data_IF_649143658579
#
_entry.id   IF_649143658579
#
_cell.length_a   1.000
_cell.length_b   1.000
_cell.length_c   1.000
_cell.angle_alpha   90.00
_cell.angle_beta   90.00
_cell.angle_gamma   90.00
#
_symmetry.space_group_name_H-M   'P 1'
#
loop_
_entity.id
_entity.type
_entity.pdbx_description
1 polymer ?
#
# COMPACT_ATOMS: atom_id res chain seq x y z
N UNK A 1 78.61 4.57 17.91
CA UNK A 1 77.83 5.05 18.92
C UNK A 1 76.46 5.71 18.65
N UNK A 2 75.41 5.46 18.09
CA UNK A 2 74.03 6.08 17.84
C UNK A 2 73.02 4.87 18.10
N UNK A 3 72.35 5.11 19.19
CA UNK A 3 71.57 4.26 19.91
C UNK A 3 70.08 4.25 19.02
N UNK A 4 70.02 2.96 18.38
CA UNK A 4 68.49 2.90 17.80
C UNK A 4 67.75 2.61 18.49
N UNK A 5 66.66 3.72 18.54
CA UNK A 5 64.87 3.78 19.19
C UNK A 5 63.93 2.62 18.96
N UNK A 6 64.00 1.57 19.95
CA UNK A 6 62.86 0.54 19.86
C UNK A 6 61.22 1.05 19.36
N UNK A 7 60.58 0.48 18.29
CA UNK A 7 59.69 0.70 17.84
C UNK A 7 58.38 -0.05 18.84
N UNK A 8 57.45 1.10 19.46
CA UNK A 8 56.68 0.65 20.27
C UNK A 8 55.82 -0.17 19.30
N UNK A 9 55.31 -1.62 19.97
CA UNK A 9 54.08 -2.37 18.99
C UNK A 9 52.72 -1.90 20.23
N UNK A 10 52.00 -0.41 19.32
CA UNK A 10 50.90 -0.54 19.29
C UNK A 10 49.86 -1.97 19.33
N UNK A 11 49.38 -2.25 20.44
CA UNK A 11 48.72 -3.63 20.00
C UNK A 11 47.28 -2.86 19.34
N UNK A 12 47.26 -3.18 18.68
CA UNK A 12 45.34 -3.11 18.37
C UNK A 12 44.84 -4.08 17.49
N UNK A 13 44.07 -5.34 18.07
CA UNK A 13 43.74 -6.04 17.79
C UNK A 13 42.57 -6.37 18.61
N UNK A 14 41.50 -5.54 18.81
CA UNK A 14 39.75 -6.13 18.92
C UNK A 14 39.15 -5.47 17.66
N UNK A 15 39.18 -5.15 16.26
CA UNK A 15 38.08 -4.67 15.76
C UNK A 15 37.80 -5.31 14.46
N UNK A 16 39.06 -6.33 13.92
CA UNK A 16 38.50 -7.46 12.91
C UNK A 16 37.74 -8.61 13.14
N UNK A 17 37.48 -8.79 14.60
CA UNK A 17 36.84 -9.68 15.03
C UNK A 17 35.52 -9.74 14.97
N UNK A 18 34.84 -8.43 15.52
CA UNK A 18 34.18 -7.95 15.43
C UNK A 18 33.32 -7.07 14.50
N UNK A 19 34.24 -7.41 13.13
CA UNK A 19 33.47 -7.24 11.91
C UNK A 19 32.66 -8.73 11.13
N UNK A 20 33.79 -9.69 11.58
CA UNK A 20 33.38 -10.80 11.04
C UNK A 20 32.09 -11.33 11.85
N UNK A 21 31.83 -11.06 13.28
CA UNK A 21 30.80 -11.33 13.71
C UNK A 21 29.72 -10.77 13.48
N UNK A 22 29.92 -9.30 13.08
CA UNK A 22 28.76 -8.61 12.23
C UNK A 22 28.06 -9.48 11.09
N UNK A 23 28.99 -9.69 10.05
CA UNK A 23 28.87 -10.10 8.90
C UNK A 23 28.01 -11.15 9.28
N UNK A 24 28.87 -12.18 9.72
CA UNK A 24 27.79 -13.40 10.30
C UNK A 24 26.72 -13.45 11.05
N UNK A 25 26.04 -12.77 11.59
CA UNK A 25 24.49 -12.14 12.10
C UNK A 25 23.77 -11.70 11.10
N UNK A 26 24.27 -10.40 10.13
CA UNK A 26 23.48 -10.40 8.88
C UNK A 26 23.27 -11.22 7.51
N UNK A 27 24.33 -12.53 7.82
CA UNK A 27 24.32 -13.27 7.21
C UNK A 27 22.73 -14.78 7.76
N UNK A 28 23.22 -14.35 9.27
CA UNK A 28 22.08 -15.29 9.57
C UNK A 28 20.72 -14.87 9.27
N UNK A 29 20.76 -13.89 10.19
CA UNK A 29 19.56 -12.73 9.49
C UNK A 29 18.73 -12.83 8.38
N UNK A 30 19.62 -12.52 7.14
CA UNK A 30 19.60 -13.00 5.59
C UNK A 30 18.91 -14.06 5.21
N UNK A 31 19.32 -15.24 5.54
CA UNK A 31 18.71 -16.73 5.55
C UNK A 31 17.59 -16.91 6.32
N UNK A 32 16.87 -16.07 7.28
CA UNK A 32 15.80 -15.94 7.63
C UNK A 32 14.29 -15.93 7.40
N UNK A 33 14.77 -15.35 5.88
CA UNK A 33 13.63 -14.54 5.69
C UNK A 33 13.24 -13.50 5.83
N UNK A 34 12.08 -12.14 5.42
CA UNK A 34 11.46 -11.52 6.49
C UNK A 34 10.11 -11.97 6.96
N UNK A 35 10.86 -12.61 8.83
CA UNK A 35 9.90 -13.11 9.61
C UNK A 35 8.16 -12.47 9.55
N UNK A 36 7.04 -13.33 9.92
CA UNK A 36 5.97 -12.84 9.38
C UNK A 36 5.58 -11.97 10.08
N UNK A 37 4.90 -10.94 9.34
CA UNK A 37 4.65 -9.63 9.75
C UNK A 37 3.65 -9.90 10.97
N UNK A 38 3.53 -8.99 12.01
CA UNK A 38 2.82 -9.33 13.24
C UNK A 38 1.23 -9.50 12.72
N UNK A 39 0.37 -10.47 12.96
CA UNK A 39 -0.85 -9.94 12.88
C UNK A 39 -1.68 -8.94 13.67
N UNK A 40 -2.27 -8.17 13.02
CA UNK A 40 -3.04 -7.04 13.91
C UNK A 40 -3.91 -7.16 14.95
N UNK A 41 -3.63 -7.53 15.95
CA UNK A 41 -4.30 -7.95 17.76
C UNK A 41 -4.96 -7.35 17.37
N UNK A 42 -6.61 -7.28 17.29
CA UNK A 42 -7.98 -7.03 17.48
C UNK A 42 -8.55 -5.77 17.10
N UNK A 43 -8.68 -6.10 16.16
CA UNK A 43 -9.61 -4.59 15.97
C UNK A 43 -11.24 -5.16 16.42
N UNK A 44 -12.03 -4.40 17.23
CA UNK A 44 -13.59 -4.72 18.13
C UNK A 44 -13.99 -5.16 16.92
N UNK A 45 -15.09 -6.01 17.19
CA UNK A 45 -16.16 -6.73 16.22
C UNK A 45 -16.90 -5.84 16.19
N UNK A 46 -17.39 -5.10 15.69
CA UNK A 46 -18.52 -4.18 14.87
C UNK A 46 -19.78 -5.32 15.42
N UNK A 47 -20.86 -5.32 15.89
CA UNK A 47 -21.93 -6.10 16.27
C UNK A 47 -22.67 -5.62 15.65
N UNK A 48 -22.99 -6.28 13.93
CA UNK A 48 -23.84 -6.48 13.52
C UNK A 48 -25.55 -6.19 13.87
N UNK A 49 -26.29 -5.51 14.34
CA UNK A 49 -27.47 -5.29 14.96
C UNK A 49 -28.25 -6.41 13.71
N UNK A 50 -28.95 -7.68 14.71
CA UNK A 50 -29.87 -8.71 14.32
C UNK A 50 -30.93 -7.90 13.31
N UNK A 51 -31.03 -8.09 11.71
CA UNK A 51 -32.06 -7.34 11.40
C UNK A 51 -33.81 -7.92 11.94
N UNK A 52 -34.78 -7.47 12.37
CA UNK A 52 -35.60 -7.62 13.30
C UNK A 52 -36.44 -8.35 11.44
N UNK A 53 -36.81 -9.43 11.59
CA UNK A 53 -38.07 -9.79 10.84
C UNK A 53 -39.21 -9.35 10.37
N UNK A 54 -39.77 -8.51 11.56
CA UNK A 54 -40.66 -7.83 11.20
C UNK A 54 -40.50 -6.73 10.02
N UNK A 55 -39.46 -6.17 9.75
CA UNK A 55 -39.24 -4.82 8.46
C UNK A 55 -39.13 -6.15 7.49
N UNK A 56 -38.13 -7.13 7.22
CA UNK A 56 -38.27 -8.28 6.08
C UNK A 56 -40.28 -8.12 5.35
N UNK A 57 -41.10 -8.10 6.12
CA UNK A 57 -42.49 -8.76 5.62
C UNK A 57 -43.37 -7.36 5.45
N UNK A 58 -42.47 -5.79 5.62
CA UNK A 58 -43.36 -4.57 5.00
C UNK A 58 -42.71 -4.56 3.78
N UNK A 59 -41.30 -4.91 3.81
CA UNK A 59 -40.72 -4.54 2.23
C UNK A 59 -41.73 -5.62 1.06
N UNK A 60 -41.82 -6.44 1.32
CA UNK A 60 -42.19 -7.70 0.59
C UNK A 60 -44.26 -6.67 0.51
N UNK A 61 -45.08 -6.94 0.99
CA UNK A 61 -45.98 -6.33 1.02
C UNK A 61 -46.59 -5.05 0.50
N UNK A 62 -45.11 -4.08 0.52
CA UNK A 62 -45.12 -2.89 -0.57
C UNK A 62 -44.80 -3.05 -2.03
N UNK A 63 -44.67 -4.28 -2.24
CA UNK A 63 -44.08 -4.34 -3.71
C UNK A 63 -45.58 -5.04 -4.38
N UNK A 64 -46.21 -5.29 -3.91
CA UNK A 64 -47.66 -5.88 -4.49
C UNK A 64 -48.65 -4.65 -5.01
N UNK A 65 -48.70 -3.75 -4.32
CA UNK A 65 -49.89 -2.84 -4.46
C UNK A 65 -49.66 -1.61 -5.46
N UNK A 66 -48.21 -1.53 -6.12
CA UNK A 66 -47.95 -0.81 -7.38
C UNK A 66 -48.08 -1.08 -8.71
N UNK A 67 -49.47 -1.68 -9.21
CA UNK A 67 -49.71 -2.08 -10.49
C UNK A 67 -50.48 -0.26 -10.80
N UNK A 68 -49.43 0.20 -11.63
CA UNK A 68 -50.62 1.65 -12.28
C UNK A 68 -49.37 1.92 -13.13
N UNK A 69 -50.08 1.97 -14.85
CA UNK A 69 -49.11 2.30 -15.78
C UNK A 69 -49.09 3.58 -15.59
N UNK A 70 -47.36 3.77 -15.60
CA UNK A 70 -46.60 5.16 -15.53
C UNK A 70 -45.63 4.76 -16.45
N UNK A 71 -45.92 5.64 -17.86
CA UNK A 71 -44.81 5.35 -18.76
C UNK A 71 -43.77 6.00 -18.16
N UNK A 72 -42.54 5.21 -18.05
CA UNK A 72 -41.59 5.61 -17.23
C UNK A 72 -40.96 6.69 -17.99
N UNK A 73 -40.23 7.67 -18.03
CA UNK A 73 -39.45 8.39 -18.69
C UNK A 73 -38.18 8.12 -19.60
N UNK A 74 -38.07 7.03 -20.29
CA UNK A 74 -37.11 6.40 -20.95
C UNK A 74 -36.02 6.87 -21.30
N UNK A 75 -35.22 7.73 -21.07
CA UNK A 75 -33.84 8.26 -20.87
C UNK A 75 -33.20 8.16 -19.88
N UNK A 76 -32.64 7.10 -19.03
CA UNK A 76 -31.32 7.47 -18.57
C UNK A 76 -30.42 7.37 -19.42
N UNK A 77 -29.89 8.49 -19.45
CA UNK A 77 -27.91 8.11 -20.55
C UNK A 77 -27.56 7.04 -20.06
N UNK A 78 -27.72 6.39 -20.96
CA UNK A 78 -26.52 5.14 -21.66
C UNK A 78 -25.34 5.48 -20.91
N UNK A 79 -24.90 4.65 -19.30
CA UNK A 79 -23.87 4.98 -19.29
C UNK A 79 -23.29 3.23 -19.95
N UNK A 80 -23.26 3.05 -20.94
CA UNK A 80 -22.49 2.06 -21.35
C UNK A 80 -21.03 2.35 -22.02
N UNK A 81 -20.27 3.28 -21.65
CA UNK A 81 -18.81 3.16 -21.55
C UNK A 81 -18.15 3.14 -20.10
N UNK A 82 -17.10 2.31 -20.16
CA UNK A 82 -16.19 2.29 -19.03
C UNK A 82 -16.81 0.94 -17.95
N UNK A 83 -17.33 -0.38 -18.67
CA UNK A 83 -17.37 -1.16 -17.37
C UNK A 83 -16.30 -1.41 -17.11
N UNK A 84 -15.45 -1.68 -16.16
CA UNK A 84 -14.72 -1.07 -15.50
C UNK A 84 -14.01 -3.26 -15.85
N UNK A 85 -15.23 -3.81 -15.61
CA UNK A 85 -14.86 -4.95 -15.41
C UNK A 85 -14.56 -5.96 -16.88
N UNK A 86 -15.08 -5.25 -17.83
CA UNK A 86 -14.20 -5.56 -18.88
C UNK A 86 -13.30 -5.49 -19.36
N UNK A 87 -12.64 -4.00 -19.39
CA UNK A 87 -11.37 -3.35 -18.93
C UNK A 87 -10.25 -4.56 -18.50
N UNK A 88 -10.34 -4.82 -17.36
CA UNK A 88 -9.84 -6.50 -16.35
C UNK A 88 -9.73 -8.09 -17.44
N UNK A 89 -10.63 -7.57 -17.67
CA UNK A 89 -11.04 -9.40 -18.58
C UNK A 89 -10.35 -9.23 -20.01
N UNK A 90 -10.33 -8.07 -20.50
CA UNK A 90 -9.14 -7.79 -21.35
C UNK A 90 -7.29 -8.05 -21.36
N UNK A 91 -7.43 -7.23 -20.08
CA UNK A 91 -6.18 -7.41 -19.50
C UNK A 91 -5.91 -8.71 -18.99
N UNK A 92 -6.71 -9.45 -18.52
CA UNK A 92 -6.53 -10.88 -18.00
C UNK A 92 -6.08 -11.72 -19.42
N UNK A 93 -7.02 -11.70 -20.69
CA UNK A 93 -6.66 -12.14 -21.98
C UNK A 93 -5.39 -11.70 -23.00
N UNK A 94 -5.03 -10.63 -22.79
CA UNK A 94 -3.68 -10.09 -23.13
C UNK A 94 -2.58 -10.64 -22.46
N UNK A 95 -2.52 -11.08 -21.27
CA UNK A 95 -1.61 -11.85 -20.16
C UNK A 95 -1.65 -13.24 -20.70
N UNK A 96 -2.23 -13.65 -22.06
CA UNK A 96 -1.82 -15.11 -22.76
C UNK A 96 0.07 -15.14 -23.24
N UNK A 97 0.42 -14.40 -22.23
CA UNK A 97 1.84 -14.72 -22.29
C UNK A 97 1.97 -16.11 -21.99
N UNK A 98 1.29 -17.08 -21.35
CA UNK A 98 1.31 -18.31 -21.59
C UNK A 98 1.04 -19.22 -22.25
N UNK A 99 0.84 -19.04 -23.66
CA UNK A 99 1.37 -18.91 -25.20
C UNK A 99 2.07 -18.49 -25.42
N UNK A 100 3.31 -18.84 -24.90
CA UNK A 100 5.12 -18.98 -25.18
C UNK A 100 5.01 -20.16 -25.50
N UNK A 101 5.51 -20.38 -26.98
CA UNK A 101 5.23 -21.63 -27.73
C UNK A 101 6.53 -22.75 -27.21
N UNK A 102 5.93 -23.95 -26.96
CA UNK A 102 7.56 -24.90 -26.21
C UNK A 102 8.80 -24.63 -26.65
N UNK A 103 8.83 -23.78 -27.55
CA UNK A 103 10.11 -24.00 -28.19
C UNK A 103 10.55 -22.65 -27.50
N UNK A 104 10.28 -21.21 -27.23
CA UNK A 104 10.29 -20.18 -27.02
C UNK A 104 10.48 -20.83 -24.89
N UNK A 105 9.98 -21.43 -24.56
CA UNK A 105 10.51 -22.02 -22.85
C UNK A 105 11.62 -22.83 -23.05
N UNK A 106 11.94 -23.74 -24.53
CA UNK A 106 13.52 -23.98 -24.55
C UNK A 106 14.62 -23.43 -24.58
N UNK A 107 14.43 -22.39 -25.57
CA UNK A 107 15.25 -21.00 -26.08
C UNK A 107 15.68 -20.41 -25.13
N UNK A 108 14.62 -20.02 -24.34
CA UNK A 108 14.95 -19.27 -22.92
C UNK A 108 15.58 -19.88 -21.65
N UNK A 109 15.25 -21.15 -21.56
CA UNK A 109 16.01 -22.12 -20.40
C UNK A 109 17.34 -22.53 -20.71
N UNK A 110 17.59 -22.52 -21.99
CA UNK A 110 18.83 -22.83 -23.01
C UNK A 110 19.59 -21.55 -22.61
N UNK A 111 19.24 -20.26 -23.14
CA UNK A 111 19.77 -18.79 -22.95
C UNK A 111 19.92 -18.75 -21.24
N UNK A 112 19.22 -18.68 -20.57
CA UNK A 112 19.24 -18.73 -18.87
C UNK A 112 20.26 -20.10 -18.32
N UNK A 113 20.58 -21.29 -18.84
CA UNK A 113 21.59 -21.94 -18.16
C UNK A 113 22.57 -21.79 -18.99
N UNK A 114 22.51 -21.14 -20.31
CA UNK A 114 24.08 -20.57 -20.80
C UNK A 114 24.49 -19.57 -19.91
N UNK A 115 23.63 -18.58 -19.31
CA UNK A 115 23.82 -17.41 -18.79
C UNK A 115 24.76 -17.47 -17.53
N UNK A 116 24.41 -18.81 -16.67
CA UNK A 116 24.34 -19.58 -15.10
C UNK A 116 25.68 -19.98 -15.60
N UNK A 117 25.52 -20.89 -16.36
CA UNK A 117 26.85 -22.02 -16.52
C UNK A 117 28.36 -21.62 -17.02
N UNK A 118 27.77 -20.66 -18.42
CA UNK A 118 29.31 -20.08 -19.07
C UNK A 118 30.03 -19.08 -18.26
N UNK A 119 30.03 -18.16 -17.73
CA UNK A 119 30.71 -17.55 -17.07
C UNK A 119 31.46 -18.45 -15.78
N UNK A 120 30.58 -19.13 -14.87
CA UNK A 120 31.63 -20.29 -14.26
C UNK A 120 32.14 -21.14 -14.85
N UNK A 121 32.32 -21.79 -16.10
CA UNK A 121 32.92 -22.34 -16.62
C UNK A 121 34.33 -21.68 -17.44
N UNK A 122 33.93 -20.28 -17.99
CA UNK A 122 34.78 -19.66 -18.23
C UNK A 122 36.61 -19.19 -17.04
N UNK A 123 35.27 -18.88 -16.08
CA UNK A 123 36.08 -18.58 -15.08
C UNK A 123 37.07 -19.83 -14.37
N UNK A 124 36.51 -21.36 -14.76
CA UNK A 124 37.26 -22.35 -14.29
C UNK A 124 38.56 -22.39 -15.37
N UNK A 125 38.25 -22.28 -16.42
CA UNK A 125 39.30 -22.32 -17.27
C UNK A 125 40.37 -21.16 -17.10
N UNK A 126 39.83 -19.71 -17.15
CA UNK A 126 41.05 -18.86 -16.82
C UNK A 126 41.73 -19.49 -15.61
N UNK A 127 41.42 -19.52 -14.64
CA UNK A 127 41.90 -19.90 -13.22
C UNK A 127 42.71 -21.02 -13.66
N UNK A 128 42.53 -21.97 -14.60
CA UNK A 128 43.54 -22.94 -14.60
C UNK A 128 44.78 -22.47 -15.49
N UNK A 129 44.07 -21.64 -16.42
CA UNK A 129 45.46 -21.08 -17.37
C UNK A 129 46.56 -20.67 -16.52
N UNK A 130 45.94 -19.60 -15.87
CA UNK A 130 46.78 -18.73 -15.16
C UNK A 130 47.60 -19.79 -14.17
N UNK A 131 47.32 -20.86 -13.65
CA UNK A 131 47.65 -21.42 -12.35
C UNK A 131 48.96 -22.33 -13.30
N UNK A 132 48.98 -22.69 -14.55
CA UNK A 132 49.83 -23.30 -15.39
C UNK A 132 51.03 -21.93 -15.84
N UNK A 133 50.51 -20.89 -15.83
CA UNK A 133 51.31 -19.89 -16.23
C UNK A 133 52.06 -19.24 -15.27
N UNK A 134 51.92 -19.01 -14.14
CA UNK A 134 52.61 -18.71 -12.70
C UNK A 134 52.89 -20.29 -11.99
N UNK A 135 52.54 -21.04 -11.77
CA UNK A 135 52.70 -22.59 -11.39
C UNK A 135 54.08 -23.26 -11.63
N UNK A 136 54.75 -23.06 -12.02
CA UNK A 136 56.27 -23.89 -12.71
C UNK A 136 56.90 -23.30 -11.37
N UNK A 137 56.96 -24.36 -10.26
CA UNK A 137 57.50 -24.81 -9.67
C UNK A 137 57.56 -25.78 -8.66
N UNK A 138 57.99 -25.85 -7.16
CA UNK A 138 57.55 -26.68 -6.48
C UNK A 138 56.63 -27.39 -6.69
N UNK A 139 56.11 -28.95 -6.48
CA UNK A 139 54.48 -28.99 -6.16
C UNK A 139 53.46 -28.39 -5.24
N UNK A 140 54.06 -28.35 -4.41
CA UNK A 140 52.97 -27.53 -3.25
C UNK A 140 52.77 -25.96 -3.44
N UNK A 141 53.67 -25.39 -4.59
CA UNK A 141 53.70 -24.08 -4.98
C UNK A 141 52.79 -23.80 -5.66
N UNK A 142 53.05 -24.92 -6.85
CA UNK A 142 52.27 -24.92 -8.15
C UNK A 142 50.72 -25.19 -7.72
N UNK A 143 50.78 -26.01 -6.80
CA UNK A 143 48.74 -26.29 -6.47
C UNK A 143 48.62 -25.17 -5.46
N UNK A 144 49.12 -24.68 -4.79
CA UNK A 144 48.76 -23.15 -4.13
C UNK A 144 48.30 -22.03 -5.22
N UNK A 145 49.44 -22.18 -5.89
CA UNK A 145 49.07 -20.60 -6.61
C UNK A 145 47.55 -21.29 -7.89
N UNK A 146 47.51 -22.47 -8.47
CA UNK A 146 46.39 -23.05 -8.99
C UNK A 146 44.84 -23.01 -8.38
N UNK A 147 44.83 -23.54 -7.30
CA UNK A 147 43.90 -23.21 -6.04
C UNK A 147 43.56 -21.78 -5.89
N UNK A 148 44.29 -20.60 -5.92
CA UNK A 148 44.54 -19.47 -5.50
C UNK A 148 44.06 -18.53 -6.82
N UNK A 149 44.67 -19.28 -7.98
CA UNK A 149 43.57 -18.77 -9.14
C UNK A 149 42.76 -18.96 -9.55
N UNK A 150 42.52 -20.09 -9.53
CA UNK A 150 41.10 -20.81 -9.32
C UNK A 150 39.64 -20.17 -8.47
N UNK A 151 40.06 -20.08 -7.35
CA UNK A 151 39.48 -19.31 -6.50
C UNK A 151 39.35 -17.44 -7.04
N UNK A 152 40.03 -16.73 -7.44
CA UNK A 152 40.18 -15.83 -8.00
C UNK A 152 39.22 -15.24 -8.82
N UNK A 153 39.43 -16.29 -10.07
CA UNK A 153 38.40 -15.99 -11.40
C UNK A 153 36.96 -16.84 -10.78
N UNK A 154 36.48 -18.02 -10.19
CA UNK A 154 35.53 -17.82 -9.24
C UNK A 154 35.02 -16.88 -8.02
N UNK A 155 35.75 -16.06 -7.53
CA UNK A 155 34.93 -15.11 -7.36
C UNK A 155 34.57 -14.24 -7.94
N UNK A 156 35.09 -13.56 -8.98
CA UNK A 156 34.78 -12.31 -10.18
C UNK A 156 33.18 -13.38 -10.96
N UNK A 157 33.42 -14.52 -11.67
CA UNK A 157 32.17 -15.09 -11.73
C UNK A 157 30.86 -15.02 -11.13
N UNK A 158 31.41 -14.87 -9.18
CA UNK A 158 30.34 -14.81 -8.49
C UNK A 158 29.81 -13.67 -8.06
N UNK A 159 30.60 -12.34 -8.41
CA UNK A 159 30.30 -11.18 -8.30
C UNK A 159 29.32 -11.02 -9.70
N UNK A 160 29.93 -11.28 -10.40
CA UNK A 160 28.95 -11.02 -12.55
C UNK A 160 27.77 -11.83 -12.21
N UNK A 161 27.56 -12.77 -11.18
CA UNK A 161 25.81 -13.10 -10.67
C UNK A 161 25.50 -12.83 -9.91
N UNK A 162 25.75 -12.20 -9.02
CA UNK A 162 25.68 -11.48 -7.87
C UNK A 162 25.02 -10.16 -8.11
N UNK A 163 25.82 -9.35 -9.11
CA UNK A 163 25.15 -8.05 -9.79
C UNK A 163 24.05 -8.44 -10.52
N UNK A 164 23.85 -9.56 -11.10
CA UNK A 164 22.88 -9.87 -12.06
C UNK A 164 21.63 -9.86 -11.40
N UNK A 165 21.60 -10.93 -10.15
CA UNK A 165 20.64 -10.72 -9.11
C UNK A 165 19.93 -9.78 -8.93
N UNK A 166 21.24 -8.91 -7.89
CA UNK A 166 20.87 -8.11 -7.34
C UNK A 166 19.84 -6.61 -8.29
N UNK A 167 20.57 -6.34 -9.89
CA UNK A 167 19.79 -5.91 -10.63
C UNK A 167 18.31 -6.21 -10.92
N UNK A 168 18.44 -7.19 -11.11
CA UNK A 168 16.78 -8.15 -11.18
C UNK A 168 16.40 -7.87 -10.16
N UNK A 169 16.59 -7.62 -8.83
CA UNK A 169 15.53 -7.74 -7.95
C UNK A 169 15.49 -6.10 -7.61
N UNK A 170 16.01 -4.76 -8.12
CA UNK A 170 15.95 -3.89 -8.10
C UNK A 170 14.36 -2.96 -8.46
N UNK A 171 13.74 -3.97 -9.69
CA UNK A 171 13.04 -3.71 -10.41
C UNK A 171 11.48 -3.87 -8.75
N UNK A 172 12.03 -4.80 -7.58
CA UNK A 172 10.63 -4.57 -6.68
C UNK A 172 11.08 -3.72 -5.56
N UNK A 173 12.55 -4.00 -5.33
CA UNK A 173 13.11 -3.15 -4.27
C UNK A 173 13.83 -2.40 -4.41
N UNK A 174 13.91 -1.67 -4.69
CA UNK A 174 14.78 0.08 -4.96
C UNK A 174 15.71 -0.12 -3.63
N UNK A 175 15.52 -0.83 -2.71
CA UNK A 175 16.40 -0.58 -1.77
C UNK A 175 17.93 -0.96 -1.91
N UNK A 176 17.53 -2.14 -3.02
CA UNK A 176 18.50 -3.04 -3.27
C UNK A 176 19.75 -2.15 -4.72
N UNK A 177 19.44 -1.34 -4.83
CA UNK A 177 20.28 -0.32 -5.82
C UNK A 177 21.62 -0.32 -5.50
N UNK A 178 22.09 0.29 -3.87
CA UNK A 178 23.46 1.12 -4.24
C UNK A 178 24.12 -0.67 -3.71
N UNK A 179 23.72 -1.94 -3.23
CA UNK A 179 24.18 -3.07 -3.56
C UNK A 179 24.10 -3.29 -5.17
N UNK A 180 23.85 -3.24 -6.25
CA UNK A 180 23.62 -4.12 -7.59
C UNK A 180 25.53 -3.08 -8.04
N UNK A 181 24.88 -1.59 -7.73
CA UNK A 181 26.33 -0.64 -7.86
C UNK A 181 27.23 -1.64 -7.61
N UNK A 182 27.60 -1.69 -6.11
CA UNK A 182 28.84 -1.83 -5.23
C UNK A 182 29.14 -3.33 -6.00
N UNK A 183 28.44 -4.13 -6.37
CA UNK A 183 28.95 -5.69 -6.82
C UNK A 183 29.11 -5.11 -8.02
N UNK A 184 28.73 -4.37 -8.87
CA UNK A 184 28.74 -4.24 -10.12
C UNK A 184 29.97 -3.33 -9.84
N UNK A 185 30.80 -2.57 -9.47
CA UNK A 185 31.79 -1.71 -9.53
C UNK A 185 33.25 -3.05 -8.78
N UNK A 186 32.56 -3.74 -7.72
CA UNK A 186 33.44 -4.60 -7.75
C UNK A 186 33.95 -5.70 -8.64
N UNK A 187 33.34 -5.85 -9.24
CA UNK A 187 32.97 -7.48 -10.27
C UNK A 187 33.92 -6.32 -12.09
N UNK A 188 33.50 -5.14 -12.17
CA UNK A 188 35.13 -4.20 -12.92
C UNK A 188 35.93 -4.13 -12.75
N UNK A 189 36.22 -4.06 -11.42
CA UNK A 189 37.59 -3.34 -10.75
C UNK A 189 38.50 -5.04 -11.05
N UNK A 190 37.62 -5.88 -10.36
CA UNK A 190 38.23 -7.45 -10.20
C UNK A 190 38.93 -7.60 -12.00
N UNK A 191 37.64 -8.06 -12.82
CA UNK A 191 37.59 -8.16 -14.20
C UNK A 191 39.19 -7.54 -15.12
N UNK A 192 39.02 -5.93 -14.53
CA UNK A 192 39.94 -5.04 -15.47
C UNK A 192 41.55 -5.36 -14.65
N UNK A 193 41.67 -6.03 -13.28
CA UNK A 193 42.58 -6.39 -12.96
C UNK A 193 42.89 -7.91 -13.17
N UNK A 194 42.22 -8.60 -13.91
CA UNK A 194 42.54 -10.20 -14.26
C UNK A 194 42.51 -9.84 -15.73
N UNK A 195 41.96 -8.83 -16.13
CA UNK A 195 42.55 -8.78 -18.08
C UNK A 195 44.00 -8.24 -18.14
N UNK A 196 44.01 -7.19 -16.69
CA UNK A 196 45.45 -7.04 -17.05
C UNK A 196 46.33 -7.90 -16.89
N UNK A 197 46.10 -8.69 -15.41
CA UNK A 197 47.19 -9.42 -15.35
C UNK A 197 47.27 -10.77 -16.45
N UNK A 198 46.52 -11.31 -17.08
CA UNK A 198 46.38 -12.13 -18.15
C UNK A 198 47.57 -11.33 -19.10
N UNK A 199 47.24 -10.27 -19.50
CA UNK A 199 47.75 -9.71 -20.81
C UNK A 199 49.03 -9.26 -20.51
N UNK A 200 49.70 -8.76 -19.03
CA UNK A 200 51.02 -9.50 -18.80
C UNK A 200 51.66 -10.07 -18.60
N UNK A 201 51.22 -11.47 -18.75
CA UNK A 201 51.68 -13.17 -18.30
C UNK A 201 51.74 -13.47 -20.09
N UNK A 202 50.82 -13.12 -20.73
CA UNK A 202 51.10 -13.97 -22.24
C UNK A 202 52.02 -12.38 -23.16
N UNK A 203 52.00 -10.85 -22.67
CA UNK A 203 52.93 -10.15 -22.95
C UNK A 203 54.36 -10.74 -23.83
N UNK A 204 54.97 -11.58 -22.83
CA UNK A 204 56.47 -12.32 -22.82
C UNK A 204 56.18 -13.68 -24.30
N UNK A 205 55.06 -14.02 -24.85
CA UNK A 205 55.03 -15.21 -25.69
C UNK A 205 54.56 -14.75 -26.78
N UNK A 206 55.77 -15.60 -27.57
CA UNK A 206 55.03 -15.16 -29.19
C UNK A 206 53.97 -15.10 -29.77
N UNK A 207 52.94 -14.98 -29.39
CA UNK A 207 51.60 -14.72 -29.38
C UNK A 207 50.98 -13.55 -30.35
N UNK A 208 50.20 -13.89 -31.42
CA UNK A 208 49.71 -12.50 -32.16
C UNK A 208 49.30 -11.76 -30.99
N UNK A 209 49.15 -10.27 -31.69
CA UNK A 209 48.52 -9.23 -30.14
C UNK A 209 47.15 -9.26 -30.56
N UNK A 210 46.40 -9.99 -31.75
CA UNK A 210 45.52 -9.98 -31.89
C UNK A 210 44.65 -11.07 -30.89
N UNK A 211 45.28 -12.54 -30.95
CA UNK A 211 44.95 -13.31 -30.23
C UNK A 211 45.34 -13.39 -28.83
N UNK A 212 45.52 -12.32 -28.23
CA UNK A 212 45.91 -11.82 -27.22
C UNK A 212 44.95 -10.54 -26.56
N UNK A 213 44.41 -10.20 -27.73
CA UNK A 213 43.39 -9.43 -27.48
C UNK A 213 42.29 -10.26 -27.43
N UNK A 214 42.01 -10.86 -27.92
CA UNK A 214 40.53 -11.78 -27.79
C UNK A 214 40.69 -12.80 -26.69
N UNK A 215 41.31 -13.39 -26.19
CA UNK A 215 41.88 -13.70 -25.33
C UNK A 215 41.60 -12.94 -23.68
N UNK A 216 41.95 -12.48 -23.96
CA UNK A 216 41.17 -10.73 -22.67
C UNK A 216 40.18 -10.52 -22.99
N UNK A 217 39.44 -10.01 -24.16
CA UNK A 217 38.14 -9.89 -24.19
C UNK A 217 37.26 -10.50 -23.95
N UNK A 218 37.03 -12.01 -24.38
CA UNK A 218 36.04 -12.74 -24.50
C UNK A 218 35.75 -13.01 -23.52
N UNK A 219 36.38 -13.71 -22.26
CA UNK A 219 35.42 -13.84 -20.80
C UNK A 219 35.05 -12.67 -20.40
N UNK A 220 35.51 -11.40 -20.57
CA UNK A 220 34.50 -10.28 -20.07
C UNK A 220 33.50 -10.15 -20.99
N UNK A 221 33.17 -10.49 -22.36
CA UNK A 221 32.01 -10.62 -22.80
C UNK A 221 31.69 -11.53 -22.48
N UNK A 222 31.84 -12.61 -22.43
CA UNK A 222 30.82 -14.12 -21.95
C UNK A 222 30.14 -13.36 -20.35
N UNK A 223 31.09 -12.72 -19.88
CA UNK A 223 30.57 -12.45 -17.69
C UNK A 223 29.29 -11.52 -18.34
N UNK A 224 29.58 -10.13 -18.98
CA UNK A 224 29.01 -9.48 -19.17
C UNK A 224 27.98 -9.70 -20.21
N UNK A 225 27.47 -10.85 -20.83
CA UNK A 225 26.67 -10.93 -21.74
C UNK A 225 25.74 -12.10 -20.46
N UNK A 226 26.60 -13.08 -19.80
CA UNK A 226 25.84 -13.92 -18.62
C UNK A 226 25.05 -13.01 -18.09
N UNK A 227 25.82 -11.95 -17.36
CA UNK A 227 25.09 -11.65 -16.27
C UNK A 227 23.53 -10.48 -16.96
N UNK A 228 23.80 -10.02 -18.23
CA UNK A 228 22.90 -8.99 -18.76
C UNK A 228 21.33 -10.01 -19.19
N UNK A 229 21.96 -11.00 -19.72
CA UNK A 229 20.86 -12.25 -20.13
C UNK A 229 20.60 -12.95 -18.45
N UNK A 230 20.82 -12.97 -17.45
CA UNK A 230 20.23 -13.24 -16.20
C UNK A 230 19.69 -12.15 -15.74
N UNK A 231 20.34 -11.33 -15.62
CA UNK A 231 19.80 -9.96 -15.26
C UNK A 231 17.76 -9.91 -16.10
N UNK A 232 17.70 -9.77 -18.18
CA UNK A 232 16.97 -9.89 -17.78
C UNK A 232 15.73 -10.10 -18.71
N UNK A 233 16.27 -11.84 -17.96
CA UNK A 233 15.37 -13.06 -17.90
C UNK A 233 14.49 -13.29 -16.88
N UNK A 234 13.75 -12.81 -16.61
CA UNK A 234 12.87 -13.31 -15.80
C UNK A 234 11.74 -14.27 -15.64
N UNK A 235 12.30 -15.38 -15.10
CA UNK A 235 11.88 -16.89 -14.70
C UNK A 235 10.95 -16.49 -13.59
N UNK A 236 9.84 -15.86 -13.78
CA UNK A 236 8.44 -16.44 -13.08
C UNK A 236 8.47 -17.82 -13.32
N UNK A 237 8.68 -18.49 -11.81
CA UNK A 237 8.46 -19.36 -11.38
C UNK A 237 6.72 -19.78 -11.63
N UNK A 238 6.39 -20.87 -12.03
CA UNK A 238 4.65 -21.23 -12.13
C UNK A 238 4.24 -20.66 -10.72
N UNK A 239 4.50 -21.34 -9.68
CA UNK A 239 4.35 -20.70 -8.51
C UNK A 239 4.20 -19.43 -8.13
N UNK A 240 5.13 -18.45 -8.50
CA UNK A 240 5.37 -16.92 -8.52
C UNK A 240 4.82 -16.25 -9.10
N UNK A 241 3.67 -16.98 -10.35
CA UNK A 241 2.96 -16.28 -11.29
C UNK A 241 1.77 -16.97 -10.76
N UNK A 242 1.17 -17.79 -10.00
CA UNK A 242 0.03 -18.33 -9.36
C UNK A 242 0.04 -17.55 -7.86
N UNK A 243 0.49 -17.65 -7.18
CA UNK A 243 1.05 -16.37 -6.21
C UNK A 243 0.52 -14.79 -6.65
N UNK A 244 1.25 -14.68 -8.06
CA UNK A 244 0.57 -12.75 -7.97
C UNK A 244 -0.90 -13.28 -8.66
N UNK A 245 -1.10 -14.06 -9.61
CA UNK A 245 -2.53 -14.37 -9.79
C UNK A 245 -3.72 -14.26 -8.39
N UNK A 246 -3.30 -14.79 -7.64
CA UNK A 246 -4.27 -15.04 -6.53
C UNK A 246 -4.24 -13.34 -5.31
N UNK A 247 -2.61 -13.12 -5.74
CA UNK A 247 -2.49 -11.35 -5.08
C UNK A 247 -3.41 -10.42 -5.60
N UNK A 248 -3.43 -10.65 -7.41
CA UNK A 248 -4.29 -10.06 -7.80
C UNK A 248 -5.86 -10.17 -7.63
N UNK A 249 -6.15 -11.42 -7.70
CA UNK A 249 -7.41 -11.53 -7.43
C UNK A 249 -7.95 -11.10 -5.93
N UNK A 250 -6.80 -11.18 -4.80
CA UNK A 250 -7.48 -11.04 -3.81
C UNK A 250 -7.74 -9.04 -3.61
N UNK A 251 -6.66 -8.62 -4.18
CA UNK A 251 -6.53 -7.54 -4.54
C UNK A 251 -7.91 -6.65 -5.19
N UNK A 252 -8.43 -7.75 -6.20
CA UNK A 252 -9.66 -7.04 -7.07
C UNK A 252 -11.04 -7.48 -6.10
N UNK A 253 -10.45 -8.53 -5.67
CA UNK A 253 -11.98 -8.64 -3.99
C UNK A 253 -11.98 -7.67 -3.25
N UNK A 254 -10.82 -7.06 -2.29
CA UNK A 254 -10.86 -5.98 -1.82
C UNK A 254 -11.33 -4.99 -2.07
N UNK A 255 -11.06 -4.32 -3.33
CA UNK A 255 -11.93 -3.33 -4.11
C UNK A 255 -12.89 -3.27 -4.23
N UNK A 256 -13.71 -4.36 -4.95
CA UNK A 256 -15.08 -4.45 -5.19
C UNK A 256 -15.47 -4.51 -3.79
N UNK A 257 -15.39 -4.87 -2.91
CA UNK A 257 -15.67 -5.30 -1.23
C UNK A 257 -16.05 -3.90 -0.96
N UNK A 258 -14.75 -2.76 -1.27
CA UNK A 258 -15.04 -1.23 -0.79
C UNK A 258 -15.80 -0.59 -1.80
N UNK A 259 -15.86 -0.92 -3.09
CA UNK A 259 -16.93 -0.17 -3.74
C UNK A 259 -17.96 -0.94 -3.73
N UNK A 260 -18.43 -1.53 -3.18
CA UNK A 260 -19.63 -1.96 -2.50
C UNK A 260 -20.10 -1.69 -1.15
N UNK A 261 -19.01 -1.14 -0.45
CA UNK A 261 -19.55 -0.28 0.67
C UNK A 261 -19.66 1.15 0.48
N UNK A 262 -18.59 1.78 -1.00
CA UNK A 262 -19.15 3.23 -1.24
C UNK A 262 -20.18 3.29 -1.47
N UNK A 263 -20.95 2.75 -2.62
CA UNK A 263 -22.23 2.58 -3.06
C UNK A 263 -23.14 2.70 -1.89
N UNK A 264 -23.11 1.57 -1.35
CA UNK A 264 -24.07 1.28 0.07
C UNK A 264 -24.11 2.78 1.15
N UNK A 265 -22.58 2.86 1.54
CA UNK A 265 -22.91 4.83 1.87
C UNK A 265 -23.23 5.76 1.16
N UNK A 266 -23.39 6.19 0.16
CA UNK A 266 -24.10 6.64 -1.18
C UNK A 266 -25.17 6.49 -0.65
N UNK A 267 -26.07 5.37 -0.94
CA UNK A 267 -27.17 5.79 -0.68
C UNK A 267 -27.74 5.04 0.48
N UNK A 268 -27.23 5.27 1.70
CA UNK A 268 -27.85 5.70 2.52
C UNK A 268 -27.65 6.97 3.01
N UNK A 269 -26.62 7.71 2.15
CA UNK A 269 -26.59 9.11 2.71
C UNK A 269 -27.75 9.86 1.79
N UNK A 270 -28.12 9.07 0.42
CA UNK A 270 -29.47 10.14 -0.55
C UNK A 270 -30.75 9.50 0.38
N UNK A 271 -30.76 8.54 1.23
CA UNK A 271 -32.21 8.27 2.04
C UNK A 271 -32.02 9.51 3.22
N UNK A 272 -31.11 9.77 3.92
CA UNK A 272 -30.97 10.73 5.04
C UNK A 272 -31.51 11.80 4.43
N UNK A 273 -30.66 11.89 3.06
CA UNK A 273 -31.51 13.35 2.43
C UNK A 273 -33.01 13.78 2.29
N UNK A 274 -33.46 12.69 1.77
CA UNK A 274 -35.13 12.02 1.76
C UNK A 274 -35.13 12.47 2.82
N UNK A 275 -34.91 11.53 3.68
CA UNK A 275 -35.76 11.91 5.39
C UNK A 275 -35.55 12.98 5.80
N UNK A 276 -34.61 14.18 5.25
CA UNK A 276 -34.57 15.26 6.04
C UNK A 276 -35.47 16.20 4.69
N UNK A 277 -35.76 16.11 3.68
CA UNK A 277 -36.63 16.79 2.84
C UNK A 277 -38.14 16.53 3.03
N UNK A 278 -38.64 15.33 3.68
CA UNK A 278 -39.44 14.79 4.38
C UNK A 278 -40.17 15.08 5.31
N UNK A 279 -38.94 15.43 6.66
CA UNK A 279 -39.47 15.88 7.93
C UNK A 279 -39.75 17.21 7.68
N UNK A 280 -38.33 18.36 6.70
CA UNK A 280 -38.95 19.31 6.28
C UNK A 280 -40.47 19.93 5.72
N UNK A 281 -40.65 19.19 4.70
CA UNK A 281 -42.18 19.03 4.24
C UNK A 281 -43.38 18.68 4.96
N UNK A 282 -43.27 17.80 6.00
CA UNK A 282 -44.14 17.76 7.66
C UNK A 282 -44.12 18.79 8.39
N UNK A 283 -42.89 19.71 8.66
CA UNK A 283 -42.81 20.07 9.38
C UNK A 283 -43.91 21.74 8.70
N UNK A 284 -43.19 21.93 7.82
CA UNK A 284 -44.17 23.15 6.48
C UNK A 284 -45.84 23.14 6.89
N UNK A 285 -46.66 21.64 6.48
CA UNK A 285 -47.88 20.98 6.51
C UNK A 285 -48.20 21.52 8.28
N UNK A 286 -47.57 20.86 8.67
CA UNK A 286 -47.69 21.14 10.70
C UNK A 286 -48.21 22.80 10.49
N UNK A 287 -47.10 23.46 10.17
CA UNK A 287 -47.42 24.81 10.77
C UNK A 287 -48.29 25.51 9.93
N UNK A 288 -48.82 25.14 8.86
CA UNK A 288 -49.80 25.36 8.06
C UNK A 288 -51.38 25.36 8.65
N UNK A 289 -51.53 24.16 9.33
CA UNK A 289 -52.45 23.50 10.05
C UNK A 289 -52.43 24.66 11.53
N UNK A 290 -51.42 24.56 11.92
CA UNK A 290 -51.39 25.28 13.77
C UNK A 290 -51.83 26.94 12.83
N UNK A 291 -51.27 27.30 11.78
CA UNK A 291 -51.99 28.92 11.51
C UNK A 291 -53.46 28.26 10.93
N UNK A 292 -53.68 28.07 10.48
CA UNK A 292 -55.38 27.43 10.26
C UNK A 292 -56.08 27.83 11.71
N UNK A 293 -55.79 26.90 12.63
CA UNK A 293 -56.51 26.48 13.65
C UNK A 293 -56.02 27.67 15.01
N UNK A 294 -55.24 28.34 14.58
CA UNK A 294 -55.17 30.02 15.19
C UNK A 294 -55.97 30.87 14.59
N UNK A 295 -56.15 30.72 13.43
CA UNK A 295 -57.32 31.57 12.40
C UNK A 295 -58.99 31.08 12.90
N UNK A 296 -58.62 30.24 12.96
CA UNK A 296 -60.45 29.78 13.40
C UNK A 296 -60.84 29.77 14.71
N UNK A 297 -59.65 29.90 15.49
CA UNK A 297 -59.70 30.09 17.42
C UNK A 297 -59.85 32.07 16.86
N UNK A 298 -59.14 33.09 16.83
CA UNK A 298 -59.19 33.55 17.01
C UNK A 298 -60.74 34.12 15.97
N UNK A 299 -61.41 33.76 14.98
CA UNK A 299 -62.72 33.83 14.53
C UNK A 299 -63.90 33.67 15.35
N UNK A 300 -63.22 32.62 16.30
CA UNK A 300 -64.55 32.19 17.12
C UNK A 300 -64.74 33.13 18.47
N UNK A 301 -63.33 33.92 18.59
CA UNK A 301 -62.90 34.41 19.65
C UNK A 301 -63.76 35.95 19.36
N UNK A 302 -63.33 36.46 18.30
CA UNK A 302 -64.29 37.50 17.88
C UNK A 302 -65.68 37.83 17.76
N UNK A 303 -66.53 36.47 17.35
CA UNK A 303 -67.61 36.26 17.87
C UNK A 303 -68.12 36.08 19.01
N UNK A 304 -67.30 35.29 19.84
CA UNK A 304 -67.57 35.57 21.56
C UNK A 304 -67.88 36.93 21.75
N UNK A 305 -66.63 37.67 21.75
CA UNK A 305 -66.90 38.97 21.90
C UNK A 305 -67.94 39.48 21.12
N UNK A 306 -68.21 39.56 19.98
CA UNK A 306 -69.23 40.76 19.58
C UNK A 306 -70.42 39.86 20.29
N UNK A 307 -70.85 38.80 20.27
CA UNK A 307 -71.76 38.40 21.68
C UNK A 307 -72.05 39.30 22.92
N UNK A 308 -70.93 38.82 23.69
CA UNK A 308 -70.73 39.53 24.73
C UNK A 308 -71.03 41.34 25.01
N UNK A 309 -70.32 41.76 24.03
CA UNK A 309 -70.94 43.44 23.73
C UNK A 309 -72.22 43.59 23.40
N UNK A 310 -73.30 42.77 22.61
CA UNK A 310 -74.67 42.42 22.82
C UNK A 310 -74.82 42.61 23.58
N UNK A 311 -74.83 41.48 24.61
CA UNK A 311 -75.10 40.98 25.97
C UNK A 311 -75.36 42.55 27.05
N UNK A 312 -73.94 43.51 26.99
CA UNK A 312 -73.51 44.24 27.71
C UNK A 312 -74.74 45.42 27.05
N UNK A 313 -74.40 45.73 25.90
CA UNK A 313 -75.24 46.68 25.35
C UNK A 313 -76.71 46.66 25.82
N UNK A 314 -77.05 45.41 25.53
CA UNK A 314 -78.68 44.97 26.30
C UNK A 314 -79.14 45.13 28.27
N UNK A 315 -77.30 44.97 28.41
CA UNK A 315 -77.26 45.28 29.88
C UNK A 315 -77.41 46.20 30.88
N UNK A 316 -77.06 47.37 29.39
CA UNK A 316 -76.68 48.72 29.68
C UNK A 316 -78.14 49.75 30.72
N UNK A 317 -78.93 49.06 31.45
CA UNK A 317 -80.19 49.44 32.21
C UNK A 317 -80.08 49.15 33.42
N UNK A 318 -79.32 49.51 34.52
CA UNK A 318 -79.62 49.73 35.86
C UNK A 318 -78.09 50.01 36.54
N UNK A 319 -77.46 51.25 36.97
CA UNK A 319 -76.46 51.23 38.27
C UNK A 319 -77.36 51.21 39.58
N UNK A 320 -76.19 50.19 40.13
CA UNK A 320 -76.46 50.08 41.43
C UNK A 320 -74.84 49.06 41.65
N UNK A 321 -74.03 50.46 42.28
CA UNK A 321 -72.79 50.08 43.13
C UNK A 321 -72.95 49.34 44.41
N UNK A 322 -72.01 48.51 44.90
CA UNK A 322 -71.75 48.08 46.58
C UNK A 322 -70.56 48.35 46.19
N UNK A 323 -70.17 48.60 48.16
CA UNK A 323 -69.04 49.02 48.41
C UNK A 323 -68.04 48.26 48.92
N UNK A 324 -66.75 48.66 49.02
CA UNK A 324 -65.84 48.16 49.17
C UNK A 324 -65.25 47.21 50.38
N UNK A 325 -64.73 45.77 50.27
CA UNK A 325 -64.27 45.08 51.19
C UNK A 325 -62.81 45.05 51.16
N UNK A 326 -61.90 45.47 52.13
CA UNK A 326 -60.34 45.13 52.29
C UNK A 326 -60.04 43.94 52.72
N UNK A 327 -58.93 43.01 51.76
CA UNK A 327 -58.60 41.71 52.63
C UNK A 327 -57.36 41.38 51.87
N UNK A 328 -56.43 41.76 53.02
CA UNK A 328 -54.93 40.84 53.26
C UNK A 328 -54.28 40.78 52.27
N UNK A 329 -52.99 41.05 52.18
CA UNK A 329 -51.79 41.07 51.56
C UNK A 329 -51.39 39.22 52.40
N UNK A 330 -51.69 38.35 51.42
CA UNK A 330 -50.59 37.12 52.21
C UNK A 330 -49.42 36.98 51.12
N UNK A 331 -48.43 37.27 51.31
CA UNK A 331 -47.08 37.17 50.27
C UNK A 331 -47.01 35.69 50.52
N UNK A 332 -46.74 35.00 49.36
CA UNK A 332 -46.04 33.59 49.11
C UNK A 332 -44.99 33.75 48.30
N UNK A 333 -43.87 33.15 49.31
CA UNK A 333 -43.10 33.29 49.46
C UNK A 333 -42.75 32.40 47.84
N UNK A 334 -41.93 32.84 46.65
CA UNK A 334 -40.98 32.35 45.95
C UNK A 334 -40.16 31.41 45.99
N UNK A 335 -40.17 29.77 45.80
CA UNK A 335 -39.03 29.36 45.36
C UNK A 335 -37.81 29.91 45.20
N UNK A 336 -36.25 29.42 45.65
CA UNK A 336 -35.06 30.03 44.70
C UNK A 336 -34.95 29.57 43.30
N UNK A 337 -34.90 29.92 42.25
CA UNK A 337 -34.59 29.83 40.80
C UNK A 337 -33.11 29.15 40.87
N UNK A 338 -33.71 27.64 40.24
CA UNK A 338 -32.12 26.93 40.12
C UNK A 338 -31.63 28.12 39.48
N UNK A 339 -30.25 27.87 39.27
CA UNK A 339 -28.98 28.20 38.30
C UNK A 339 -29.62 27.67 37.10
N UNK A 340 -29.66 28.18 36.19
CA UNK A 340 -29.35 27.67 34.48
C UNK A 340 -28.30 27.14 34.21
N UNK A 341 -27.76 25.92 33.82
CA UNK A 341 -26.73 25.08 34.00
C UNK A 341 -26.22 26.32 32.62
N UNK A 342 -25.24 26.75 32.83
CA UNK A 342 -23.69 27.86 31.94
C UNK A 342 -23.31 26.51 31.12
N UNK A 343 -23.83 27.02 29.71
CA UNK A 343 -23.43 26.24 28.72
C UNK A 343 -22.05 27.24 28.42
N UNK A 344 -20.81 27.05 29.09
CA UNK A 344 -19.54 27.61 28.74
C UNK A 344 -18.90 26.61 28.75
N UNK A 345 -19.14 25.01 29.10
CA UNK A 345 -17.85 23.94 28.95
C UNK A 345 -18.44 23.27 27.60
N UNK A 346 -17.71 23.89 26.46
CA UNK A 346 -17.74 22.66 25.70
C UNK A 346 -17.00 23.85 24.17
N UNK A 347 -16.06 23.92 24.66
CA UNK A 347 -14.73 24.45 23.81
C UNK A 347 -13.68 24.00 24.22
N UNK A 348 -13.43 22.46 24.50
CA UNK A 348 -12.68 22.15 24.37
C UNK A 348 -12.06 21.86 22.98
N UNK A 349 -10.39 22.34 23.00
CA UNK A 349 -9.42 22.66 22.06
C UNK A 349 -9.10 21.15 21.53
N UNK A 350 -9.87 21.03 20.27
CA UNK A 350 -9.12 20.63 18.96
C UNK A 350 -7.98 20.76 18.55
N UNK A 351 -6.78 21.19 19.29
CA UNK A 351 -6.01 21.23 18.21
C UNK A 351 -5.02 20.49 17.32
N UNK A 352 -6.19 20.79 16.28
CA UNK A 352 -5.82 20.18 14.84
C UNK A 352 -3.92 20.27 14.79
N UNK A 353 -3.52 19.26 14.93
CA UNK A 353 -1.81 18.98 15.14
C UNK A 353 -1.65 18.27 13.21
N UNK A 354 -1.32 19.70 12.35
CA UNK A 354 -0.96 18.92 10.74
C UNK A 354 0.59 17.73 10.94
N UNK A 355 1.13 17.88 11.96
CA UNK A 355 2.38 17.62 11.97
C UNK A 355 2.30 16.02 12.22
N UNK A 356 1.88 15.13 11.34
CA UNK A 356 2.26 13.49 11.71
C UNK A 356 2.05 12.30 10.33
N UNK A 357 2.78 12.87 9.31
CA UNK A 357 3.41 11.64 8.08
C UNK A 357 4.31 12.89 7.35
N UNK A 358 5.46 12.58 8.30
CA UNK A 358 6.61 12.11 7.25
C UNK A 358 7.07 10.66 7.65
N UNK A 359 6.83 9.71 6.62
CA UNK A 359 7.04 8.76 6.60
C UNK A 359 8.52 8.60 6.21
N UNK A 360 9.28 7.40 7.42
CA UNK A 360 10.97 7.15 6.97
C UNK A 360 10.55 6.45 5.88
N UNK A 361 11.30 7.06 5.07
CA UNK A 361 12.02 6.08 3.57
C UNK A 361 13.28 5.47 4.01
#
# INVERSE_FOLDING_TARGET
>A
MAEAEDPKTVGGEPQTRDLVSLALQALQRWSLGPGPSPEPEGAPEASVPASDPAQAAVIAAQAEGQGRDQPLPSTLPTAAEDDPIARYRQKIEEFDADREAPIGKGVRLLLLTTGYVAPVCCAALLGWEFGELFGKGDFFFSTALHVLSLSGELIIAGLALATAWSLKRVGSDRHLLPRAVLCGALFLVASIGSATALWWALSASPIPPIVLAFRVLVPILIEVGGMAVVATLDFQSLEAFLAGLHRRAEAIQRLSEAELRLKAAEQEAANRQREYEEYRLMRARNEEVLLKMLEIQSRGALAALERQVKVIESEAVQPALPPAQPQQSKTEELPPVKEAPSWSLLTSQQAWNPRGHQART
#
